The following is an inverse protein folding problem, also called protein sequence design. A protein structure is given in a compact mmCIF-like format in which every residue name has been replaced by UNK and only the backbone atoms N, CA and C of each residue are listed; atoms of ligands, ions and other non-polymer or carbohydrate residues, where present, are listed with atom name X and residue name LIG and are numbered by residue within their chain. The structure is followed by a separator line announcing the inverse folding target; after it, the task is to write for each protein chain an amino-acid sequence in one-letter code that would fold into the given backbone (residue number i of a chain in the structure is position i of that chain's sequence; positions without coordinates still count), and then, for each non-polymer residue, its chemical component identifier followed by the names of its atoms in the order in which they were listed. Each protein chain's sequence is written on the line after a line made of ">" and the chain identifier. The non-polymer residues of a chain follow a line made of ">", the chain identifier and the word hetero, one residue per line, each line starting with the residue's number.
data_IF_480308146619
#
_entry.id   IF_480308146619
#
_cell.length_a   1.000
_cell.length_b   1.000
_cell.length_c   1.000
_cell.angle_alpha   90.00
_cell.angle_beta   90.00
_cell.angle_gamma   90.00
#
_symmetry.space_group_name_H-M   'P 1'
#
loop_
_entity.id
_entity.type
_entity.pdbx_description
1 polymer ?
#
# COMPACT_ATOMS: atom_id res chain seq x y z
N UNK A 1 -19.76 -26.63 -7.91
CA UNK A 1 -20.30 -26.88 -9.37
C UNK A 1 -18.70 -27.34 -10.20
N UNK A 2 -18.55 -27.69 -11.39
CA UNK A 2 -17.31 -28.16 -12.29
C UNK A 2 -16.88 -27.05 -12.43
N UNK A 3 -15.47 -26.78 -12.68
CA UNK A 3 -14.69 -26.10 -13.54
C UNK A 3 -14.80 -25.95 -14.43
N UNK A 4 -15.42 -25.44 -15.60
CA UNK A 4 -15.01 -25.29 -17.45
C UNK A 4 -13.33 -25.19 -17.06
N UNK A 5 -12.94 -25.84 -17.65
CA UNK A 5 -11.45 -25.70 -18.47
C UNK A 5 -11.95 -24.83 -19.68
N UNK A 6 -11.84 -23.39 -19.51
CA UNK A 6 -11.57 -22.50 -21.03
C UNK A 6 -10.14 -22.90 -20.86
N UNK A 7 -10.33 -23.34 -22.34
CA UNK A 7 -9.37 -23.44 -22.91
C UNK A 7 -9.55 -22.27 -24.10
N UNK A 8 -9.40 -21.20 -23.50
CA UNK A 8 -9.04 -19.85 -24.16
C UNK A 8 -8.18 -19.67 -25.16
N UNK A 9 -8.51 -20.12 -26.70
CA UNK A 9 -7.24 -19.74 -27.91
C UNK A 9 -6.84 -18.27 -27.68
N UNK A 10 -5.85 -18.07 -27.04
CA UNK A 10 -5.41 -16.49 -26.95
C UNK A 10 -4.53 -16.41 -27.95
N UNK A 11 -5.18 -16.05 -29.12
CA UNK A 11 -4.32 -15.31 -30.37
C UNK A 11 -2.89 -14.85 -29.86
N UNK A 12 -1.82 -14.87 -29.92
CA UNK A 12 -0.43 -13.73 -29.68
C UNK A 12 -0.54 -12.62 -30.43
N UNK A 13 -1.58 -11.71 -29.97
CA UNK A 13 -1.38 -10.61 -30.02
C UNK A 13 -2.25 -9.50 -29.17
N UNK A 14 -1.94 -8.44 -29.47
CA UNK A 14 -2.49 -7.21 -28.49
C UNK A 14 -3.87 -7.28 -28.45
N UNK A 15 -4.72 -7.58 -29.45
CA UNK A 15 -6.23 -8.13 -29.76
C UNK A 15 -6.54 -8.96 -29.38
N UNK A 16 -6.07 -10.30 -29.18
CA UNK A 16 -6.31 -11.48 -28.50
C UNK A 16 -6.10 -11.81 -26.88
N UNK A 17 -5.24 -10.90 -26.73
CA UNK A 17 -5.07 -10.84 -24.91
C UNK A 17 -5.80 -9.42 -24.10
N UNK A 18 -6.45 -8.80 -24.58
CA UNK A 18 -7.37 -7.62 -24.68
C UNK A 18 -9.07 -8.41 -24.51
N UNK A 19 -9.15 -9.36 -25.45
CA UNK A 19 -10.23 -9.68 -26.06
C UNK A 19 -10.29 -11.07 -24.86
N UNK A 20 -9.22 -11.70 -24.81
CA UNK A 20 -9.65 -12.74 -23.24
C UNK A 20 -9.61 -12.19 -22.16
N UNK A 21 -8.98 -10.89 -21.51
CA UNK A 21 -9.24 -10.38 -20.54
C UNK A 21 -10.68 -9.71 -20.57
N UNK A 22 -11.27 -9.28 -21.71
CA UNK A 22 -12.77 -9.17 -21.64
C UNK A 22 -13.48 -10.13 -21.25
N UNK A 23 -13.25 -11.30 -21.78
CA UNK A 23 -14.17 -12.58 -21.89
C UNK A 23 -13.83 -13.35 -20.29
N UNK A 24 -12.53 -13.36 -19.84
CA UNK A 24 -12.76 -13.44 -17.82
C UNK A 24 -13.65 -12.18 -17.17
N UNK A 25 -13.15 -11.37 -17.30
CA UNK A 25 -13.82 -9.93 -16.90
C UNK A 25 -15.58 -10.20 -17.07
N UNK A 26 -15.95 -10.42 -17.93
CA UNK A 26 -17.81 -10.62 -18.47
C UNK A 26 -18.21 -11.73 -17.94
N UNK A 27 -17.33 -13.16 -17.87
CA UNK A 27 -17.48 -14.60 -17.13
C UNK A 27 -17.38 -14.88 -15.97
N UNK A 28 -16.47 -13.36 -14.99
CA UNK A 28 -16.42 -13.44 -13.77
C UNK A 28 -15.40 -14.50 -13.67
N UNK A 29 -14.73 -15.18 -14.15
CA UNK A 29 -13.27 -16.05 -14.39
C UNK A 29 -12.13 -15.14 -13.29
N UNK A 30 -11.91 -15.14 -12.11
CA UNK A 30 -10.64 -14.75 -11.47
C UNK A 30 -9.73 -15.66 -11.31
N UNK A 31 -8.47 -15.63 -12.50
CA UNK A 31 -7.46 -15.92 -11.98
C UNK A 31 -6.22 -15.30 -12.45
N UNK A 32 -5.16 -14.81 -10.79
CA UNK A 32 -4.71 -13.59 -10.50
C UNK A 32 -3.30 -14.37 -11.69
N UNK A 33 -2.71 -15.60 -11.96
CA UNK A 33 -2.12 -15.70 -12.59
C UNK A 33 -2.16 -15.87 -13.95
N UNK A 34 -3.61 -16.16 -14.42
CA UNK A 34 -3.92 -15.71 -15.48
C UNK A 34 -3.88 -14.24 -16.66
N UNK A 35 -4.68 -13.54 -15.25
CA UNK A 35 -4.54 -12.19 -16.01
C UNK A 35 -3.61 -11.07 -15.81
N UNK A 36 -2.26 -11.81 -15.31
CA UNK A 36 -0.92 -11.17 -15.05
C UNK A 36 -0.44 -11.38 -16.32
N UNK A 37 -0.34 -13.00 -16.57
CA UNK A 37 0.18 -13.52 -18.07
C UNK A 37 -0.02 -12.80 -18.99
N UNK A 38 -1.78 -12.43 -19.48
CA UNK A 38 -2.05 -11.97 -20.28
C UNK A 38 -2.02 -10.31 -20.08
N UNK A 39 -2.07 -9.44 -18.98
CA UNK A 39 -1.60 -8.40 -18.62
C UNK A 39 -0.02 -7.77 -19.56
N UNK A 40 0.76 -9.57 -19.10
CA UNK A 40 1.99 -8.55 -19.29
C UNK A 40 2.77 -9.31 -20.76
N UNK A 41 1.67 -9.89 -21.54
CA UNK A 41 1.34 -10.00 -22.55
C UNK A 41 0.64 -8.72 -23.62
N UNK A 42 0.05 -8.64 -23.34
CA UNK A 42 -1.03 -7.05 -23.84
C UNK A 42 0.16 -5.75 -23.38
N UNK A 43 0.97 -5.80 -22.29
CA UNK A 43 2.50 -4.91 -22.74
C UNK A 43 3.46 -5.27 -23.45
N UNK A 44 4.04 -6.84 -23.52
CA UNK A 44 4.78 -6.73 -24.90
C UNK A 44 4.07 -6.51 -25.83
N UNK A 45 3.47 -6.37 -26.08
CA UNK A 45 2.66 -6.06 -27.69
C UNK A 45 2.51 -4.70 -27.66
N UNK A 46 2.08 -3.89 -26.51
CA UNK A 46 2.35 -2.49 -26.57
C UNK A 46 3.79 -2.02 -27.10
N UNK A 47 4.60 -2.45 -26.37
CA UNK A 47 6.01 -2.20 -26.22
C UNK A 47 6.44 -2.02 -27.64
N UNK A 48 6.14 -3.07 -28.73
CA UNK A 48 6.45 -3.71 -29.63
C UNK A 48 5.77 -2.16 -30.89
N UNK A 49 4.58 -1.58 -30.85
CA UNK A 49 3.78 -1.08 -31.49
C UNK A 49 4.96 0.04 -32.04
N UNK A 50 4.89 0.39 -33.63
CA UNK A 50 5.72 1.80 -34.10
C UNK A 50 5.00 2.80 -34.44
N UNK A 51 3.39 2.77 -34.21
CA UNK A 51 2.77 3.58 -34.13
C UNK A 51 2.15 3.76 -32.95
N UNK A 52 2.35 5.41 -32.23
CA UNK A 52 2.25 5.85 -31.08
C UNK A 52 0.53 6.04 -31.02
N UNK A 53 -0.13 6.71 -31.56
CA UNK A 53 -1.37 6.76 -31.36
C UNK A 53 -2.13 4.94 -31.26
N UNK A 54 -2.21 4.22 -31.97
CA UNK A 54 -2.29 2.91 -32.05
C UNK A 54 -2.32 2.61 -30.54
N UNK A 55 -0.49 2.76 -29.76
CA UNK A 55 -0.06 2.40 -28.96
C UNK A 55 -1.18 2.95 -27.50
N UNK A 56 -1.27 4.19 -27.83
CA UNK A 56 -1.75 5.10 -26.67
C UNK A 56 -3.35 5.05 -26.83
N UNK A 57 -3.87 4.30 -27.58
CA UNK A 57 -5.26 3.94 -27.44
C UNK A 57 -5.53 2.48 -27.01
N UNK A 58 -4.22 1.55 -27.29
CA UNK A 58 -4.37 0.55 -27.02
C UNK A 58 -3.69 0.57 -25.29
N UNK A 59 -3.03 1.03 -25.23
CA UNK A 59 -2.94 1.59 -23.86
C UNK A 59 -4.08 1.76 -22.73
N UNK A 60 -5.05 2.94 -23.39
CA UNK A 60 -6.07 3.67 -22.80
C UNK A 60 -7.48 2.28 -22.63
N UNK A 61 -7.57 1.62 -23.15
CA UNK A 61 -7.91 0.41 -23.89
C UNK A 61 -8.02 -1.27 -22.39
N UNK A 62 -6.38 -1.10 -22.64
CA UNK A 62 -5.56 -2.18 -21.17
C UNK A 62 -6.25 -1.85 -20.20
N UNK A 63 -5.70 0.19 -19.74
CA UNK A 63 -5.96 0.69 -18.22
C UNK A 63 -8.04 0.06 -17.96
N UNK A 64 -8.87 0.70 -18.88
CA UNK A 64 -10.08 0.40 -18.90
C UNK A 64 -10.55 -1.33 -18.31
N UNK A 65 -9.90 -2.30 -18.53
CA UNK A 65 -9.83 -3.74 -18.69
C UNK A 65 -9.26 -3.48 -16.67
N UNK A 66 -8.09 -3.17 -16.60
CA UNK A 66 -7.30 -3.62 -15.57
C UNK A 66 -7.45 -2.31 -14.34
N UNK A 67 -8.65 -1.65 -14.29
CA UNK A 67 -9.29 -0.65 -13.32
C UNK A 67 -9.61 -1.08 -12.12
N UNK A 68 -10.09 -2.84 -11.80
CA UNK A 68 -10.34 -3.34 -11.01
C UNK A 68 -9.53 -4.28 -10.16
N UNK A 69 -8.00 -4.53 -11.17
CA UNK A 69 -7.67 -5.69 -10.69
C UNK A 69 -6.25 -5.65 -9.83
N UNK A 70 -5.45 -4.54 -9.55
CA UNK A 70 -4.50 -3.77 -9.16
C UNK A 70 -3.47 -4.04 -10.05
N UNK A 71 -3.11 -5.10 -11.01
CA UNK A 71 -1.63 -5.48 -11.34
C UNK A 71 -1.71 -4.16 -12.59
N UNK A 72 -1.40 -2.64 -12.24
CA UNK A 72 -0.98 -1.74 -12.58
C UNK A 72 0.25 -1.56 -12.68
N UNK A 73 0.84 -2.22 -12.51
CA UNK A 73 2.66 -2.10 -11.92
C UNK A 73 3.58 -2.56 -13.47
N UNK A 74 2.68 -3.59 -13.92
CA UNK A 74 3.13 -3.94 -15.40
C UNK A 74 3.30 -2.87 -16.42
N UNK A 75 1.65 -2.19 -16.21
CA UNK A 75 1.21 -1.38 -17.83
C UNK A 75 2.07 0.18 -17.26
N UNK A 76 2.30 0.20 -15.87
CA UNK A 76 3.18 1.87 -15.57
C UNK A 76 4.58 1.55 -16.02
N UNK A 77 5.02 0.56 -15.62
CA UNK A 77 6.16 -0.25 -16.44
C UNK A 77 6.29 -0.08 -17.38
N UNK A 78 5.21 -0.61 -18.49
CA UNK A 78 5.58 -0.69 -19.79
C UNK A 78 5.40 0.99 -20.53
N UNK A 79 4.65 1.98 -19.61
CA UNK A 79 4.77 3.38 -20.44
C UNK A 79 5.86 3.91 -19.97
N UNK A 80 6.65 3.47 -19.00
CA UNK A 80 7.65 4.72 -18.11
C UNK A 80 9.38 3.77 -19.42
N UNK A 81 8.89 2.46 -19.78
CA UNK A 81 10.01 2.19 -20.84
C UNK A 81 9.82 2.70 -21.91
N UNK A 82 8.96 3.66 -22.77
CA UNK A 82 8.54 4.02 -23.85
C UNK A 82 9.04 5.29 -23.78
N UNK A 83 9.63 5.68 -22.69
CA UNK A 83 10.53 7.17 -22.75
C UNK A 83 9.04 8.42 -23.06
N UNK A 84 7.95 7.89 -22.95
CA UNK A 84 7.08 9.42 -22.97
C UNK A 84 6.30 9.09 -21.61
N UNK A 85 5.35 10.74 -21.51
CA UNK A 85 4.34 10.25 -20.54
C UNK A 85 3.21 9.47 -20.48
N UNK A 86 3.42 9.26 -19.58
CA UNK A 86 1.46 8.02 -19.79
C UNK A 86 0.35 8.69 -20.15
N UNK A 87 -0.18 8.41 -20.72
CA UNK A 87 -1.48 8.92 -21.17
C UNK A 87 -2.63 9.25 -20.26
N UNK A 88 -1.96 8.86 -18.68
CA UNK A 88 -2.33 9.83 -17.74
C UNK A 88 -0.78 10.73 -17.33
N UNK A 89 -1.23 12.55 -17.13
CA UNK A 89 -0.38 13.37 -16.69
C UNK A 89 -0.39 13.09 -15.35
N UNK A 90 -0.82 12.63 -14.46
CA UNK A 90 -0.22 12.19 -12.89
C UNK A 90 -1.03 10.68 -12.60
N UNK A 91 0.05 9.82 -12.35
CA UNK A 91 -0.60 8.65 -11.43
C UNK A 91 -0.36 8.42 -9.91
N UNK A 92 -1.49 8.45 -9.24
CA UNK A 92 -1.91 8.43 -7.61
C UNK A 92 -1.96 6.67 -7.59
N UNK A 93 -0.74 6.89 -6.55
CA UNK A 93 -0.66 5.00 -6.58
C UNK A 93 -0.90 4.92 -4.76
N UNK A 94 -1.44 4.36 -4.59
CA UNK A 94 -2.58 4.01 -3.28
C UNK A 94 -1.06 2.47 -2.22
N UNK A 95 -0.66 2.74 -1.70
CA UNK A 95 0.09 1.50 -0.96
C UNK A 95 -0.61 1.39 0.35
N UNK A 96 -0.95 -0.03 0.40
CA UNK A 96 -2.00 -0.57 1.76
C UNK A 96 -2.00 -1.42 2.83
N UNK A 97 -1.58 -0.75 4.11
CA UNK A 97 -1.01 -1.54 5.51
C UNK A 97 -2.05 -1.42 6.11
N UNK A 98 -2.29 -3.28 6.31
CA UNK A 98 -3.14 -3.57 6.75
C UNK A 98 -4.26 -2.69 7.92
N UNK A 99 -5.81 -2.59 8.10
CA UNK A 99 -6.52 -1.86 9.40
C UNK A 99 -6.08 -0.26 9.17
N UNK A 100 -5.55 0.26 8.10
CA UNK A 100 -5.48 1.37 8.54
C UNK A 100 -6.20 1.80 7.43
N UNK A 101 -7.36 1.42 7.23
CA UNK A 101 -8.51 1.86 6.57
C UNK A 101 -8.57 2.19 4.67
N UNK A 102 -7.67 1.40 3.29
CA UNK A 102 -7.23 1.04 2.13
C UNK A 102 -8.81 0.34 2.19
N UNK A 103 -9.78 -0.09 2.60
CA UNK A 103 -11.61 -0.23 2.72
C UNK A 103 -12.47 1.16 2.19
N UNK A 104 -11.69 2.38 2.86
CA UNK A 104 -11.95 3.71 2.38
C UNK A 104 -11.84 3.99 0.82
N UNK A 105 -10.26 4.29 1.26
CA UNK A 105 -9.38 4.49 -0.10
C UNK A 105 -10.49 3.73 -1.48
N UNK A 106 -10.26 2.83 -1.65
CA UNK A 106 -10.44 1.52 -2.29
C UNK A 106 -11.83 1.87 -2.80
N UNK A 107 -13.31 2.63 -1.76
CA UNK A 107 -14.09 2.83 -2.33
C UNK A 107 -14.83 4.23 -2.64
N UNK A 108 -13.98 5.09 -1.81
CA UNK A 108 -14.36 6.32 -2.15
C UNK A 108 -13.34 7.48 -2.69
N UNK A 109 -12.18 6.98 -3.40
CA UNK A 109 -10.96 7.82 -4.32
C UNK A 109 -11.11 7.43 -5.42
N UNK A 110 -11.17 7.82 -6.15
CA UNK A 110 -11.55 7.95 -7.74
C UNK A 110 -10.43 9.53 -8.58
N UNK A 111 -10.20 8.85 -9.43
CA UNK A 111 -9.57 9.98 -10.60
C UNK A 111 -10.57 11.10 -10.64
N UNK A 112 -10.36 12.72 -10.96
CA UNK A 112 -10.83 13.81 -10.68
C UNK A 112 -11.30 14.15 -12.26
N UNK A 113 -10.17 13.20 -13.26
CA UNK A 113 -10.83 13.30 -14.24
C UNK A 113 -10.03 12.33 -15.41
N UNK A 114 -10.03 12.27 -16.78
CA UNK A 114 -10.01 11.12 -17.20
C UNK A 114 -8.26 10.70 -17.89
N UNK A 115 -7.43 11.95 -17.35
CA UNK A 115 -6.48 11.73 -17.15
C UNK A 115 -5.52 11.59 -15.99
N UNK A 116 -6.29 11.24 -15.11
CA UNK A 116 -5.70 10.54 -14.19
C UNK A 116 -5.90 9.37 -13.50
N UNK A 117 -5.00 8.27 -12.81
CA UNK A 117 -5.48 7.25 -12.52
C UNK A 117 -4.75 6.83 -11.06
N UNK A 118 -6.07 6.45 -10.42
CA UNK A 118 -6.04 6.02 -8.92
C UNK A 118 -5.30 4.62 -8.52
N UNK A 119 -4.73 3.70 -8.55
CA UNK A 119 -3.64 2.32 -8.65
C UNK A 119 -3.59 2.13 -6.90
N UNK A 120 -4.68 0.93 -6.75
CA UNK A 120 -4.58 0.57 -5.49
C UNK A 120 -3.59 -0.67 -5.44
N UNK A 121 -2.26 -0.83 -4.86
CA UNK A 121 -1.18 -2.04 -4.52
C UNK A 121 -1.77 -3.33 -3.83
N UNK A 122 -2.76 -2.88 -3.19
CA UNK A 122 -3.02 -3.42 -1.76
C UNK A 122 -1.47 -3.92 -0.96
N UNK A 123 -1.48 -5.05 -0.23
CA UNK A 123 -0.79 -5.21 0.93
C UNK A 123 0.43 -5.81 0.52
N UNK A 124 1.30 -5.26 -0.07
CA UNK A 124 2.27 -5.09 -0.95
C UNK A 124 3.84 -4.78 0.02
N UNK A 125 4.70 -5.08 -0.21
CA UNK A 125 6.33 -4.58 0.52
C UNK A 125 7.52 -4.48 -0.24
N UNK A 126 8.28 -3.16 -0.04
CA UNK A 126 9.22 -2.42 -0.68
C UNK A 126 10.54 -3.87 -0.74
N UNK A 127 11.37 -4.18 -1.38
CA UNK A 127 12.67 -4.89 -1.55
C UNK A 127 13.16 -4.52 -3.05
N UNK A 128 14.22 -3.86 -2.73
CA UNK A 128 15.35 -3.08 -3.37
C UNK A 128 16.62 -3.83 -3.98
N UNK A 129 16.47 -5.06 -3.79
CA UNK A 129 17.12 -6.65 -4.31
C UNK A 129 18.52 -6.11 -3.27
N UNK A 130 18.18 -5.63 -2.21
CA UNK A 130 19.27 -5.60 -1.24
C UNK A 130 18.32 -6.60 -0.06
N UNK A 131 17.51 -7.01 0.28
CA UNK A 131 16.95 -7.54 1.70
C UNK A 131 16.18 -9.00 0.61
N UNK A 132 16.90 -9.66 1.37
CA UNK A 132 15.94 -11.04 1.69
C UNK A 132 14.48 -11.48 1.91
N UNK A 133 13.47 -12.29 1.06
CA UNK A 133 12.17 -12.15 2.34
C UNK A 133 12.52 -12.89 3.22
N UNK A 134 12.06 -12.94 4.19
CA UNK A 134 11.86 -14.05 6.11
C UNK A 134 12.60 -13.09 6.85
N UNK A 135 13.96 -12.41 5.86
CA UNK A 135 15.18 -11.95 7.01
C UNK A 135 14.76 -10.73 7.22
N UNK A 136 14.20 -9.58 6.74
CA UNK A 136 13.23 -7.98 7.03
C UNK A 136 11.71 -8.00 6.76
N UNK A 137 11.05 -9.19 6.55
CA UNK A 137 9.77 -8.73 6.05
C UNK A 137 9.12 -9.88 6.44
N UNK A 138 8.54 -10.24 7.48
CA UNK A 138 7.42 -11.06 7.44
C UNK A 138 6.94 -12.04 6.40
N UNK A 139 7.26 -13.56 6.24
CA UNK A 139 6.65 -14.14 5.07
C UNK A 139 5.48 -14.20 4.57
N UNK A 140 4.32 -13.89 5.86
CA UNK A 140 2.74 -13.33 5.24
C UNK A 140 2.97 -12.18 4.66
N UNK A 141 3.42 -11.35 4.18
CA UNK A 141 3.79 -9.91 3.31
C UNK A 141 4.66 -10.55 2.09
N UNK A 142 5.36 -11.35 2.26
CA UNK A 142 6.44 -11.49 1.28
C UNK A 142 6.38 -12.87 -0.11
N UNK A 143 5.25 -13.42 0.18
CA UNK A 143 5.15 -14.92 -0.05
C UNK A 143 4.66 -14.63 -1.61
N UNK A 144 5.38 -14.10 -2.78
CA UNK A 144 5.25 -14.32 -4.28
C UNK A 144 6.01 -13.14 -5.07
N UNK A 145 6.40 -13.15 -5.80
CA UNK A 145 6.70 -11.80 -6.73
C UNK A 145 6.21 -10.68 -7.04
N UNK A 146 4.78 -10.99 -6.85
CA UNK A 146 3.78 -10.09 -7.24
C UNK A 146 3.28 -9.50 -5.79
N UNK A 147 4.09 -9.70 -4.40
CA UNK A 147 3.94 -9.20 -3.18
C UNK A 147 5.13 -7.99 -2.79
N UNK A 148 5.64 -8.19 -3.83
CA UNK A 148 7.13 -7.22 -3.48
C UNK A 148 7.03 -6.07 -4.49
N UNK A 149 7.53 -4.84 -4.68
CA UNK A 149 7.61 -3.60 -5.27
C UNK A 149 9.25 -3.22 -5.32
N UNK A 150 9.91 -2.84 -6.12
CA UNK A 150 11.04 -1.65 -6.36
C UNK A 150 10.32 -0.75 -6.87
N UNK A 151 11.60 0.42 -6.20
CA UNK A 151 11.37 2.13 -6.89
C UNK A 151 11.36 2.53 -8.31
N UNK A 152 11.68 1.08 -8.66
CA UNK A 152 11.45 1.40 -10.69
C UNK A 152 9.88 1.10 -10.93
N UNK A 153 9.18 0.41 -10.16
CA UNK A 153 7.81 0.27 -10.22
C UNK A 153 6.98 1.53 -9.75
N UNK A 154 7.42 2.28 -8.78
CA UNK A 154 6.72 3.42 -8.18
C UNK A 154 7.45 4.69 -8.74
N UNK A 155 8.26 4.47 -9.57
CA UNK A 155 8.89 6.14 -10.15
C UNK A 155 8.18 6.61 -11.68
N UNK A 156 8.18 8.21 -10.76
CA UNK A 156 7.01 9.24 -11.34
C UNK A 156 5.24 8.59 -10.90
N UNK A 157 4.90 7.83 -9.82
CA UNK A 157 3.69 7.59 -9.50
C UNK A 157 3.88 8.50 -8.31
N UNK A 158 2.91 9.24 -8.00
CA UNK A 158 2.63 10.33 -6.63
C UNK A 158 2.28 9.28 -5.61
N UNK A 159 2.91 8.50 -4.75
CA UNK A 159 2.37 7.46 -3.59
C UNK A 159 1.57 7.96 -2.78
N UNK A 160 0.94 7.68 -2.42
CA UNK A 160 -0.18 7.81 -1.38
C UNK A 160 -0.02 6.54 -0.28
N UNK A 161 -0.49 6.48 1.16
CA UNK A 161 -0.83 5.45 2.34
C UNK A 161 -1.46 6.37 3.00
N UNK A 162 -1.81 4.99 4.12
CA UNK A 162 -2.16 5.66 5.60
C UNK A 162 -2.13 5.44 6.29
N UNK A 163 -1.51 5.51 7.57
CA UNK A 163 -1.05 5.43 8.88
C UNK A 163 -2.44 5.42 10.04
N UNK A 164 -2.65 4.84 10.93
CA UNK A 164 -3.19 4.89 12.28
C UNK A 164 -2.76 4.72 13.31
N UNK A 165 -2.97 5.13 14.46
CA UNK A 165 -2.34 5.22 15.69
C UNK A 165 -1.83 3.92 16.25
N UNK A 166 -0.78 4.33 15.99
CA UNK A 166 0.06 2.71 16.41
C UNK A 166 -0.44 1.95 17.67
N UNK A 167 -0.40 2.45 18.53
CA UNK A 167 -1.60 2.11 20.05
C UNK A 167 -2.72 1.31 19.55
N UNK A 168 -3.38 1.69 18.78
CA UNK A 168 -4.97 0.96 18.24
C UNK A 168 -4.37 -0.08 17.40
N UNK A 169 -3.10 -0.41 16.52
CA UNK A 169 -3.09 -0.45 15.88
C UNK A 169 -2.46 -2.15 16.35
N UNK A 170 -1.74 -1.69 17.90
CA UNK A 170 -1.16 -3.13 18.50
C UNK A 170 -2.64 -3.88 19.16
N UNK A 171 -2.81 -3.13 19.49
CA UNK A 171 -4.86 -3.19 20.18
C UNK A 171 -5.78 -4.22 19.45
N UNK A 172 -5.41 -3.79 17.74
CA UNK A 172 -5.96 -4.92 16.71
C UNK A 172 -5.28 -5.73 16.22
N UNK A 173 -4.20 -6.25 16.49
CA UNK A 173 -3.41 -7.30 16.58
C UNK A 173 -3.38 -8.35 17.59
N UNK A 174 -3.42 -7.69 18.52
CA UNK A 174 -3.70 -8.37 19.99
C UNK A 174 -5.01 -8.95 20.07
N UNK A 175 -5.79 -7.85 19.61
CA UNK A 175 -7.03 -9.10 19.11
C UNK A 175 -7.54 -9.69 18.23
N UNK A 176 -7.02 -9.92 17.16
CA UNK A 176 -6.66 -10.50 15.87
C UNK A 176 -7.52 -9.77 14.75
N UNK A 177 -8.29 -8.81 15.24
CA UNK A 177 -9.26 -7.74 14.25
C UNK A 177 -8.43 -7.34 13.36
N UNK A 178 -7.02 -7.11 12.49
CA UNK A 178 -6.64 -7.08 11.82
C UNK A 178 -6.86 -7.81 10.57
N UNK A 179 -6.64 -9.60 10.84
CA UNK A 179 -7.07 -10.29 9.81
C UNK A 179 -8.06 -11.35 9.60
N UNK A 180 -9.06 -11.02 10.97
CA UNK A 180 -10.65 -11.48 10.64
C UNK A 180 -11.57 -10.25 11.34
N UNK A 181 -13.01 -11.16 11.72
CA UNK A 181 -13.89 -10.45 12.55
C UNK A 181 -13.65 -11.08 13.35
N UNK A 182 -12.69 -10.82 14.56
CA UNK A 182 -12.46 -10.83 15.84
C UNK A 182 -13.89 -10.44 16.49
N UNK A 183 -15.02 -10.58 17.19
CA UNK A 183 -15.36 -9.68 18.35
C UNK A 183 -14.83 -10.32 19.67
N UNK A 184 -13.53 -10.00 20.12
CA UNK A 184 -12.74 -10.26 20.68
C UNK A 184 -11.93 -9.07 21.00
N UNK A 185 -11.98 -8.67 22.38
CA UNK A 185 -11.10 -7.62 22.59
C UNK A 185 -10.15 -7.84 23.63
N UNK A 186 -8.53 -7.27 23.16
CA UNK A 186 -7.53 -7.88 23.96
C UNK A 186 -7.35 -7.10 25.33
N UNK A 187 -6.50 -8.08 26.42
CA UNK A 187 -5.91 -7.23 27.69
C UNK A 187 -5.03 -6.56 27.61
N UNK A 188 -4.33 -6.13 28.66
CA UNK A 188 -3.65 -5.78 28.96
C UNK A 188 -2.23 -6.73 28.48
N UNK A 189 -2.65 -7.93 28.83
CA UNK A 189 -1.83 -9.00 29.09
C UNK A 189 -1.77 -9.53 27.65
N UNK A 190 -2.37 -9.54 26.74
CA UNK A 190 -2.99 -9.75 25.45
C UNK A 190 -1.73 -8.98 24.37
N UNK A 191 -1.74 -7.68 25.37
CA UNK A 191 -1.39 -6.54 24.63
C UNK A 191 0.12 -6.74 24.65
N UNK A 192 1.03 -7.10 26.24
CA UNK A 192 2.20 -7.58 26.40
C UNK A 192 2.79 -8.77 25.78
N UNK A 193 1.88 -9.72 25.73
CA UNK A 193 2.13 -10.64 24.86
C UNK A 193 2.35 -10.35 23.30
N UNK A 194 1.69 -9.70 22.81
CA UNK A 194 2.05 -9.07 21.57
C UNK A 194 2.78 -8.69 21.19
N UNK A 195 3.64 -7.47 21.95
CA UNK A 195 4.80 -6.75 21.71
C UNK A 195 5.99 -8.02 22.27
N UNK A 196 5.92 -8.54 23.09
CA UNK A 196 7.42 -9.69 23.54
C UNK A 196 6.79 -10.53 22.25
N UNK A 197 5.77 -11.03 21.99
CA UNK A 197 6.22 -12.16 20.21
C UNK A 197 6.58 -11.37 19.26
N UNK A 198 6.85 -9.80 18.83
CA UNK A 198 7.20 -9.35 17.94
C UNK A 198 8.83 -9.02 18.45
N UNK A 199 9.02 -8.90 19.62
CA UNK A 199 10.45 -8.65 20.24
C UNK A 199 11.28 -9.62 19.84
N UNK A 200 10.73 -10.97 20.56
CA UNK A 200 11.66 -12.34 20.47
C UNK A 200 11.58 -12.89 19.16
N UNK A 201 11.27 -12.68 18.38
CA UNK A 201 11.27 -13.53 16.88
C UNK A 201 12.18 -12.98 15.79
N UNK A 202 12.92 -12.70 16.22
CA UNK A 202 14.27 -11.91 16.26
C UNK A 202 15.50 -11.86 16.14
N UNK A 203 16.75 -12.80 15.37
CA UNK A 203 17.73 -13.49 15.50
C UNK A 203 18.58 -11.93 15.34
N UNK A 204 18.56 -10.90 16.52
CA UNK A 204 20.34 -9.80 16.01
C UNK A 204 19.13 -9.15 15.01
N UNK A 205 18.22 -8.64 14.35
CA UNK A 205 17.46 -7.84 14.03
C UNK A 205 16.43 -7.44 14.33
N UNK A 206 16.01 -6.29 14.42
CA UNK A 206 14.58 -5.89 15.40
C UNK A 206 13.58 -5.78 14.41
N UNK A 207 13.02 -6.83 14.41
CA UNK A 207 11.54 -7.36 14.28
C UNK A 207 10.46 -6.72 14.67
N UNK A 208 9.83 -5.22 14.12
CA UNK A 208 8.93 -4.46 14.80
C UNK A 208 7.60 -4.97 14.44
N UNK A 209 7.42 -6.72 13.58
CA UNK A 209 6.63 -7.27 13.02
C UNK A 209 5.86 -6.50 12.20
N UNK A 210 6.52 -5.27 10.87
CA UNK A 210 6.05 -4.86 10.16
C UNK A 210 4.54 -3.53 10.06
N UNK A 211 5.26 -3.03 11.46
CA UNK A 211 4.40 -1.99 11.18
C UNK A 211 5.14 -0.83 10.39
N UNK A 212 4.90 0.20 9.73
CA UNK A 212 4.98 1.20 8.92
C UNK A 212 5.96 1.50 8.00
N UNK A 213 7.40 1.45 8.50
CA UNK A 213 8.76 1.51 8.02
C UNK A 213 8.92 0.24 6.58
N UNK A 214 8.47 -0.96 7.20
CA UNK A 214 8.76 -2.07 6.05
C UNK A 214 7.39 -1.38 4.96
N UNK A 215 6.59 -0.47 4.76
CA UNK A 215 6.15 -0.11 3.87
C UNK A 215 6.39 1.14 2.97
N UNK A 216 7.04 1.96 3.74
CA UNK A 216 7.39 3.34 3.39
C UNK A 216 8.68 3.91 2.98
N UNK A 217 9.73 3.01 3.50
CA UNK A 217 10.98 2.58 3.61
C UNK A 217 11.67 1.76 2.40
N UNK A 218 12.42 1.72 1.79
CA UNK A 218 13.72 0.46 1.26
C UNK A 218 14.23 0.00 2.18
N UNK A 219 14.86 -1.33 2.08
CA UNK A 219 16.11 -1.35 2.99
C UNK A 219 17.40 -0.81 2.52
N UNK A 220 17.32 0.15 1.74
CA UNK A 220 18.04 1.34 1.57
C UNK A 220 17.95 2.62 1.91
N UNK A 221 16.67 2.51 3.14
CA UNK A 221 16.47 3.42 3.63
C UNK A 221 15.84 4.72 3.25
N UNK A 222 15.27 4.66 1.63
CA UNK A 222 15.05 5.80 0.87
C UNK A 222 13.47 5.73 1.01
N UNK A 223 12.76 6.86 1.34
CA UNK A 223 11.29 6.53 1.58
C UNK A 223 10.64 6.76 -0.16
N UNK A 224 9.31 6.18 0.15
CA UNK A 224 8.80 5.26 -1.10
C UNK A 224 7.75 6.24 -1.36
N UNK A 225 6.80 6.61 -0.13
CA UNK A 225 5.65 7.85 -0.19
C UNK A 225 6.30 9.12 -0.34
N UNK A 226 5.10 9.74 -0.90
CA UNK A 226 4.80 11.12 -1.23
C UNK A 226 3.65 11.91 -0.61
N UNK A 227 2.76 10.84 0.22
CA UNK A 227 1.38 11.64 1.13
C UNK A 227 1.38 10.62 1.78
N UNK A 228 1.25 10.68 3.25
CA UNK A 228 0.59 10.00 3.96
C UNK A 228 -0.31 10.69 5.01
N UNK A 229 -1.51 9.70 5.02
CA UNK A 229 -2.90 10.05 5.70
C UNK A 229 -3.25 9.73 6.89
N UNK A 230 -4.11 9.72 7.51
CA UNK A 230 -3.94 9.43 9.11
C UNK A 230 -5.34 8.59 9.27
N UNK A 231 -5.94 7.64 9.77
CA UNK A 231 -7.20 7.01 9.86
C UNK A 231 -8.24 7.84 10.35
N UNK A 232 -7.45 8.30 11.16
CA UNK A 232 -8.39 9.35 12.30
C UNK A 232 -9.09 10.60 11.79
N UNK A 233 -7.99 11.21 10.42
CA UNK A 233 -8.61 12.61 10.26
C UNK A 233 -8.77 12.04 8.80
N UNK A 234 -8.95 11.32 8.49
CA UNK A 234 -8.58 10.41 6.24
C UNK A 234 -10.07 11.38 5.60
N UNK A 235 -10.60 11.51 6.06
CA UNK A 235 -11.11 12.49 5.45
C UNK A 235 -10.77 14.27 4.83
N UNK A 236 -10.39 14.36 5.75
CA UNK A 236 -9.50 15.67 6.07
C UNK A 236 -8.06 15.82 4.73
N UNK A 237 -7.17 14.76 5.17
CA UNK A 237 -6.23 14.21 4.56
C UNK A 237 -6.20 14.09 2.94
N UNK A 238 -7.86 13.25 2.65
CA UNK A 238 -7.60 13.23 1.55
C UNK A 238 -8.47 14.44 0.55
N UNK A 239 -9.26 15.03 1.75
CA UNK A 239 -9.88 16.44 0.88
C UNK A 239 -8.27 17.12 0.75
N UNK A 240 -7.47 17.39 1.46
CA UNK A 240 -6.41 18.24 0.93
C UNK A 240 -5.21 17.16 0.18
N UNK A 241 -5.58 16.25 0.12
CA UNK A 241 -4.72 15.50 -1.26
C UNK A 241 -5.21 15.84 -2.64
N UNK A 242 -6.63 16.65 -2.82
CA UNK A 242 -7.29 16.87 -4.01
C UNK A 242 -6.91 17.63 -4.18
N UNK A 243 -5.90 18.64 -3.76
CA UNK A 243 -5.57 19.86 -4.09
C UNK A 243 -4.44 19.93 -4.84
N UNK A 244 -3.71 18.55 -4.01
CA UNK A 244 -2.51 18.49 -4.82
C UNK A 244 -2.33 17.49 -6.39
N UNK A 245 -2.97 16.43 -6.30
CA UNK A 245 -3.24 15.40 -7.52
C UNK A 245 -4.71 15.69 -7.70
N UNK A 246 -4.68 15.18 -9.12
CA UNK A 246 -5.98 15.25 -10.17
C UNK A 246 -6.76 14.14 -9.20
N UNK A 247 -7.48 14.04 -8.18
CA UNK A 247 -8.49 12.90 -7.64
C UNK A 247 -9.64 13.55 -7.20
N UNK A 248 -10.51 12.56 -7.07
CA UNK A 248 -12.09 13.42 -6.80
C UNK A 248 -12.41 11.90 -5.14
N UNK A 249 -12.87 12.66 -3.97
CA UNK A 249 -13.57 11.42 -3.26
C UNK A 249 -14.79 11.95 -2.51
N UNK A 250 -15.24 10.35 -1.68
CA UNK A 250 -16.94 10.61 -1.79
C UNK A 250 -16.32 10.58 0.22
N UNK A 251 -16.74 11.91 0.72
CA UNK A 251 -16.69 12.14 2.10
C UNK A 251 -17.54 10.81 2.60
N UNK A 252 -17.65 10.35 3.56
CA UNK A 252 -18.16 10.09 4.35
C UNK A 252 -18.04 9.69 6.23
N UNK A 253 -19.60 10.12 6.50
CA UNK A 253 -19.34 10.22 8.24
C UNK A 253 -19.11 8.43 8.91
N UNK A 254 -18.20 7.98 8.03
CA UNK A 254 -18.28 6.24 8.26
C UNK A 254 -16.62 5.86 8.08
N UNK A 255 -15.80 6.90 7.89
CA UNK A 255 -14.30 6.40 7.85
C UNK A 255 -13.89 6.30 9.62
N UNK A 256 -12.79 5.32 10.41
CA UNK A 256 -12.63 5.12 11.83
C UNK A 256 -14.02 4.32 11.90
N UNK A 257 -15.25 4.39 11.58
CA UNK A 257 -16.14 4.36 12.54
C UNK A 257 -16.34 2.80 13.10
N UNK A 258 -16.74 2.21 14.18
CA UNK A 258 -15.93 0.84 15.14
C UNK A 258 -16.98 -0.10 14.47
N UNK A 259 -16.65 -1.30 14.49
CA UNK A 259 -17.61 -2.53 14.80
C UNK A 259 -17.61 -2.79 16.46
N UNK A 260 -16.57 -2.29 17.01
CA UNK A 260 -16.56 -2.57 18.91
C UNK A 260 -16.25 -1.15 19.03
N UNK A 261 -17.48 -0.70 20.21
CA UNK A 261 -17.24 0.91 20.15
C UNK A 261 -15.93 1.69 21.55
N UNK A 262 -15.16 0.44 22.10
CA UNK A 262 -14.34 0.83 22.75
C UNK A 262 -13.44 1.66 22.36
N UNK A 263 -12.76 2.80 23.42
CA UNK A 263 -11.19 3.33 23.11
C UNK A 263 -10.54 2.32 23.44
N UNK A 264 -9.50 2.36 22.51
CA UNK A 264 -8.40 1.05 22.83
C UNK A 264 -7.59 1.35 24.15
N UNK A 265 -7.29 2.51 24.51
CA UNK A 265 -6.50 3.36 25.70
C UNK A 265 -7.22 2.59 26.71
N UNK A 266 -8.55 2.44 27.10
CA UNK A 266 -9.04 1.53 28.48
C UNK A 266 -9.15 -0.20 28.17
N UNK A 267 -7.81 -0.49 27.32
CA UNK A 267 -7.25 -1.94 27.45
C UNK A 267 -5.54 -1.83 27.77
N UNK A 268 -4.79 -0.71 27.89
CA UNK A 268 -3.77 -0.10 27.85
C UNK A 268 -3.70 -0.43 29.78
N UNK A 269 -2.22 -0.83 30.34
CA UNK A 269 -2.02 -0.30 31.02
C UNK A 269 -0.80 0.65 31.23
N UNK A 270 -0.40 1.24 32.53
CA UNK A 270 1.23 2.09 32.11
C UNK A 270 2.32 1.37 31.61
N UNK A 271 2.39 0.13 32.25
CA UNK A 271 3.95 -1.13 31.67
C UNK A 271 3.43 -1.05 30.20
N UNK A 272 2.49 -1.22 29.61
CA UNK A 272 1.94 -1.26 27.97
C UNK A 272 2.02 -0.53 26.91
N UNK A 273 1.88 0.97 27.70
CA UNK A 273 2.16 2.11 27.00
C UNK A 273 3.81 2.22 26.48
N UNK A 274 4.36 2.17 28.33
CA UNK A 274 5.96 2.33 28.16
C UNK A 274 6.70 1.08 27.13
N UNK A 275 6.25 0.29 27.35
CA UNK A 275 6.84 -1.07 26.50
C UNK A 275 6.47 -0.93 24.92
N UNK A 276 5.02 0.14 24.44
CA UNK A 276 4.73 0.48 23.04
C UNK A 276 6.10 1.54 22.89
N UNK A 277 5.74 2.97 23.52
CA UNK A 277 6.85 3.66 24.12
C UNK A 277 8.02 3.53 23.46
N UNK A 278 8.79 2.52 23.95
CA UNK A 278 10.58 2.04 23.87
C UNK A 278 10.66 1.48 22.70
N UNK A 279 9.88 0.44 21.75
CA UNK A 279 9.94 -0.47 20.96
C UNK A 279 9.73 0.41 19.60
N UNK A 280 8.65 1.26 19.42
CA UNK A 280 8.19 1.83 18.40
C UNK A 280 8.64 3.48 18.39
N UNK A 281 9.53 3.94 19.18
CA UNK A 281 10.00 5.28 19.65
C UNK A 281 9.74 6.37 17.90
N UNK A 282 10.92 5.40 16.78
CA UNK A 282 11.19 5.95 16.07
C UNK A 282 9.64 6.10 14.98
N UNK A 283 8.81 5.19 15.23
CA UNK A 283 7.48 5.38 14.50
C UNK A 283 6.95 6.30 15.38
N UNK A 284 6.39 6.85 16.45
CA UNK A 284 6.17 7.75 17.30
C UNK A 284 6.44 8.90 17.14
N UNK A 285 7.85 9.05 16.57
CA UNK A 285 8.69 10.49 16.41
C UNK A 285 8.32 10.73 15.16
N UNK A 286 8.34 9.58 14.27
CA UNK A 286 8.28 10.33 12.65
C UNK A 286 7.10 10.38 12.12
N UNK A 287 5.47 10.01 12.57
CA UNK A 287 4.69 9.72 12.37
C UNK A 287 3.50 10.68 13.40
N UNK A 288 4.76 10.90 14.93
CA UNK A 288 4.16 11.84 15.33
C UNK A 288 2.31 11.29 16.13
N UNK A 289 2.87 9.81 16.32
CA UNK A 289 1.93 9.10 17.39
C UNK A 289 1.96 9.53 18.65
N UNK A 290 0.48 9.63 19.18
CA UNK A 290 0.42 10.25 20.88
C UNK A 290 -0.41 8.99 21.73
N UNK A 291 -0.34 8.49 22.66
CA UNK A 291 -1.23 7.88 23.15
C UNK A 291 -2.52 8.48 24.05
N UNK A 292 -2.45 9.52 24.11
CA UNK A 292 -3.26 10.27 24.62
C UNK A 292 -4.16 11.23 23.46
N UNK A 293 -3.24 11.81 22.84
CA UNK A 293 -3.97 13.03 22.10
C UNK A 293 -4.14 12.55 20.80
N UNK A 294 -3.86 11.17 20.29
CA UNK A 294 -3.70 10.45 19.18
C UNK A 294 -2.78 10.72 18.20
N UNK A 295 -2.27 12.02 18.03
CA UNK A 295 -1.48 12.64 17.06
C UNK A 295 -0.68 13.85 17.78
N UNK A 296 0.82 14.07 17.90
CA UNK A 296 1.13 15.35 18.04
C UNK A 296 1.31 16.03 16.94
N UNK A 297 0.93 17.61 16.82
CA UNK A 297 1.38 18.60 15.97
C UNK A 297 2.12 18.72 15.13
N UNK A 298 2.93 19.18 14.37
CA UNK A 298 3.84 19.16 13.28
C UNK A 298 4.66 17.99 13.11
N UNK A 299 4.10 16.80 13.23
CA UNK A 299 4.80 15.23 12.99
C UNK A 299 5.51 15.43 11.41
N UNK A 300 6.37 14.67 11.67
CA UNK A 300 7.44 14.37 10.11
C UNK A 300 7.04 14.01 9.04
N UNK A 301 6.29 12.80 9.28
CA UNK A 301 5.49 12.07 8.34
C UNK A 301 4.13 12.19 8.42
N UNK A 302 3.30 13.30 7.79
CA UNK A 302 2.09 13.32 7.64
C UNK A 302 1.70 14.35 6.46
N UNK A 303 0.48 14.04 5.61
CA UNK A 303 0.58 14.99 4.41
C UNK A 303 1.62 15.13 3.53
N UNK A 304 1.94 16.14 3.00
CA UNK A 304 3.47 15.90 1.97
C UNK A 304 4.34 15.83 2.65
N UNK A 305 5.39 14.63 2.12
CA UNK A 305 6.23 14.26 2.81
C UNK A 305 7.27 14.26 1.36
N UNK A 306 6.82 15.01 0.58
CA UNK A 306 7.61 15.14 -0.85
C UNK A 306 9.14 15.79 -0.56
N UNK A 307 9.39 16.91 0.23
CA UNK A 307 10.13 17.79 0.84
C UNK A 307 11.51 16.93 1.91
N UNK A 308 10.71 16.18 2.30
CA UNK A 308 11.62 15.27 3.26
C UNK A 308 11.84 13.83 2.40
N UNK A 309 11.87 13.31 1.46
CA UNK A 309 11.45 12.11 0.63
C UNK A 309 13.32 11.78 0.47
N UNK A 310 13.99 13.25 -0.38
CA UNK A 310 15.09 13.21 -0.32
C UNK A 310 16.57 13.57 0.70
N UNK A 311 15.79 13.93 1.65
CA UNK A 311 16.85 14.28 3.08
C UNK A 311 16.83 13.32 4.06
N UNK A 312 16.20 12.01 3.75
CA UNK A 312 15.30 11.21 5.18
C UNK A 312 16.01 9.72 4.91
N UNK A 313 16.84 9.57 5.37
CA UNK A 313 17.08 7.95 5.25
C UNK A 313 16.89 7.00 6.60
N UNK A 314 15.95 5.96 6.82
CA UNK A 314 16.12 5.11 8.20
C UNK A 314 16.76 3.76 7.26
N UNK A 315 17.35 3.85 8.66
CA UNK A 315 18.84 2.29 8.40
C UNK A 315 17.98 1.89 9.47
N UNK A 316 17.26 0.38 8.77
CA UNK A 316 16.89 -0.60 9.63
C UNK A 316 17.26 -1.50 10.48
N UNK A 317 18.64 -1.67 9.88
CA UNK A 317 19.79 -2.65 10.77
C UNK A 317 20.02 -2.43 12.07
N UNK A 318 19.61 -0.36 12.57
CA UNK A 318 20.18 0.07 13.43
C UNK A 318 18.98 0.57 13.98
N UNK A 319 17.97 0.91 13.49
CA UNK A 319 16.64 1.64 13.64
C UNK A 319 17.15 3.26 13.67
N UNK A 320 17.77 3.70 13.03
CA UNK A 320 18.42 5.30 13.08
C UNK A 320 17.52 6.12 12.07
N UNK A 321 17.15 7.49 11.68
CA UNK A 321 16.63 8.07 11.27
C UNK A 321 17.58 9.30 10.71
N UNK A 322 18.57 9.31 9.85
CA UNK A 322 19.22 10.19 9.38
C UNK A 322 18.29 11.26 8.65
N UNK A 323 18.90 12.30 8.81
CA UNK A 323 18.10 13.49 8.08
C UNK A 323 19.64 14.55 7.50
N UNK A 324 19.68 14.68 6.24
CA UNK A 324 20.27 15.59 5.81
C UNK A 324 19.89 17.33 5.95
N UNK A 325 20.50 17.98 6.09
CA UNK A 325 20.07 19.40 6.60
C UNK A 325 19.41 20.41 5.35
#
# INVERSE_FOLDING_TARGET
>A
MPKKNLSLEIDNTFKGALEALRLMRHQRIWSFELETTLTDRAVTHLEAMSDPEQMIQGAAELIKLMKRSGLFSSLARACRRMGRATPFSTCVTFLHIPGTGGSYIRRNLWPGDREAAVVHLGHRVLLDGRAEPGTHYPDKYSNGPAANLSTEDLAGCFVVSNVRNIFDVIHRVSSGSVYGSADYVASSEDIERCVYEHIEKSDGVVNRGAFYFPFFAQPSGTLCVDWVNRLETLNEDVTALEAIVPVRHYETSKVGKKRTDTDYRQHYSSRTVDLVETHWRNDIDLFGFDYENGYKTGSYLHQDIRKFKRSTRYVWETDTVHREA
#
